data_IF_104235964490
#
_entry.id   IF_104235964490
#
_cell.length_a   1.000
_cell.length_b   1.000
_cell.length_c   1.000
_cell.angle_alpha   90.00
_cell.angle_beta   90.00
_cell.angle_gamma   90.00
#
_symmetry.space_group_name_H-M   'P 1'
#
loop_
_entity.id
_entity.type
_entity.pdbx_description
1 polymer ?
#
# COMPACT_ATOMS: atom_id res chain seq x y z
N UNK A 1 -7.03 11.53 -2.03
CA UNK A 1 -7.13 11.29 -1.21
C UNK A 1 -6.46 10.05 -0.44
N UNK A 2 -7.10 9.53 0.79
CA UNK A 2 -6.97 8.42 1.69
C UNK A 2 -7.12 7.50 1.31
N UNK A 3 -6.13 6.40 0.89
CA UNK A 3 -6.06 4.93 0.05
C UNK A 3 -5.11 4.18 1.16
N UNK A 4 -6.34 2.86 1.54
CA UNK A 4 -5.38 1.69 2.31
C UNK A 4 -4.28 1.57 1.75
N UNK A 5 -3.95 1.88 1.05
CA UNK A 5 -2.34 0.93 0.32
C UNK A 5 -2.44 1.80 -1.14
N UNK A 6 -1.05 2.42 -1.25
CA UNK A 6 -0.96 3.44 -2.45
C UNK A 6 0.26 2.83 -3.01
N UNK A 7 0.63 2.53 -4.00
CA UNK A 7 2.02 2.66 -4.97
C UNK A 7 2.50 3.99 -5.93
N UNK A 8 3.42 4.22 -5.86
CA UNK A 8 3.58 5.02 -7.21
C UNK A 8 3.81 4.47 -8.75
N UNK A 9 4.21 5.86 -9.51
CA UNK A 9 4.06 4.85 -10.68
C UNK A 9 5.53 3.81 -11.53
N UNK A 10 6.95 4.06 -10.21
CA UNK A 10 8.12 3.27 -10.80
C UNK A 10 7.70 2.25 -9.30
N UNK A 11 6.83 1.96 -9.01
CA UNK A 11 6.77 0.86 -8.03
C UNK A 11 7.81 0.60 -6.65
N UNK A 12 8.40 1.74 -6.49
CA UNK A 12 9.43 2.35 -5.33
C UNK A 12 8.53 2.83 -4.19
N UNK A 13 7.66 3.73 -3.76
CA UNK A 13 7.30 4.61 -2.92
C UNK A 13 6.16 4.01 -2.76
N UNK A 14 5.67 3.75 -1.65
CA UNK A 14 4.60 3.37 -1.11
C UNK A 14 3.75 4.34 0.02
N UNK A 15 2.72 4.09 -0.08
CA UNK A 15 1.92 4.62 1.33
C UNK A 15 0.60 4.13 1.83
N UNK A 16 0.64 3.75 3.31
CA UNK A 16 -0.53 3.31 3.42
C UNK A 16 -1.18 4.46 4.61
N UNK A 17 -2.52 3.96 4.59
CA UNK A 17 -3.22 5.08 5.81
C UNK A 17 -4.76 4.47 6.09
N UNK A 18 -5.12 4.87 7.15
CA UNK A 18 -6.45 4.19 7.41
C UNK A 18 -7.96 4.67 6.05
N UNK A 19 -8.46 3.74 5.88
CA UNK A 19 -9.21 4.10 4.84
C UNK A 19 -11.13 3.40 5.20
N UNK A 20 -12.23 4.05 4.82
CA UNK A 20 -13.59 3.99 5.48
C UNK A 20 -13.71 2.30 4.20
N UNK A 21 -13.28 2.37 3.43
CA UNK A 21 -13.86 1.02 2.81
C UNK A 21 -13.62 -0.67 3.18
N UNK A 22 -12.31 -0.20 4.04
CA UNK A 22 -11.74 -1.74 4.48
C UNK A 22 -11.76 -1.48 6.22
N UNK A 23 -11.89 -0.29 6.65
CA UNK A 23 -11.30 -0.20 7.85
C UNK A 23 -10.05 -0.47 8.67
N UNK A 24 -9.58 -0.16 7.68
CA UNK A 24 -8.17 -0.72 8.08
C UNK A 24 -7.40 -0.01 8.96
N UNK A 25 -6.17 -0.04 10.07
CA UNK A 25 -5.50 1.07 10.25
C UNK A 25 -3.89 1.15 9.40
N UNK A 26 -3.35 1.74 9.30
CA UNK A 26 -1.40 1.55 8.58
C UNK A 26 -1.12 0.82 8.72
N UNK A 27 -0.51 -0.30 7.23
CA UNK A 27 -0.40 -1.56 7.50
C UNK A 27 1.34 -1.73 7.78
N UNK A 28 1.79 -0.84 8.12
CA UNK A 28 3.33 0.00 8.13
C UNK A 28 3.58 0.60 9.24
N UNK A 29 4.62 0.58 10.02
CA UNK A 29 4.71 1.28 11.10
C UNK A 29 5.01 2.96 11.28
N UNK A 30 5.15 3.51 9.31
CA UNK A 30 5.52 4.50 9.02
C UNK A 30 3.91 4.92 8.01
N UNK A 31 3.41 5.78 7.66
CA UNK A 31 2.48 6.21 6.60
C UNK A 31 3.34 5.63 5.23
N UNK A 32 4.92 6.33 4.93
CA UNK A 32 5.23 5.74 3.66
C UNK A 32 6.63 5.09 4.19
N UNK A 33 6.65 4.09 2.97
CA UNK A 33 7.79 2.97 2.55
C UNK A 33 8.14 2.86 1.97
N UNK A 34 9.65 2.05 1.63
CA UNK A 34 10.00 2.14 0.37
C UNK A 34 10.27 0.45 0.24
N UNK A 35 9.10 -0.03 -1.30
CA UNK A 35 9.02 -1.32 -1.83
C UNK A 35 10.65 -1.91 -2.03
N UNK A 36 10.84 -3.01 -1.41
CA UNK A 36 12.09 -4.29 -1.60
C UNK A 36 11.68 -4.33 -2.71
N UNK A 37 10.77 -5.30 -2.70
CA UNK A 37 9.55 -6.60 -4.23
C UNK A 37 8.42 -6.15 -3.71
N UNK A 38 8.35 -6.66 -5.47
CA UNK A 38 6.69 -6.71 -5.79
C UNK A 38 6.73 -7.99 -6.06
N UNK A 39 5.52 -8.94 -5.59
CA UNK A 39 4.81 -9.85 -6.68
C UNK A 39 3.55 -9.82 -6.55
N UNK A 40 3.34 -9.94 -8.15
CA UNK A 40 1.62 -10.23 -8.08
C UNK A 40 1.08 -12.00 -9.14
N UNK A 41 0.10 -11.93 -8.41
CA UNK A 41 -0.48 -13.94 -8.84
C UNK A 41 -1.45 -13.93 -9.19
N UNK A 42 -1.72 -14.20 -10.09
CA UNK A 42 -3.15 -14.93 -10.91
C UNK A 42 -3.73 -16.18 -10.59
N UNK A 43 -4.92 -16.56 -10.60
CA UNK A 43 -5.52 -17.85 -10.41
C UNK A 43 -6.13 -18.21 -11.56
N UNK A 44 -5.88 -19.57 -12.30
CA UNK A 44 -6.12 -20.02 -13.56
C UNK A 44 -7.21 -21.09 -13.26
#
# INVERSE_FOLDING_TARGET
GKFGLWLDGDLYQGRTQSCSTYGNEPLAPHEDFVVKTLECWAFI
#
